data_IF_934911009649
#
_entry.id   IF_934911009649
#
_cell.length_a   1.000
_cell.length_b   1.000
_cell.length_c   1.000
_cell.angle_alpha   90.00
_cell.angle_beta   90.00
_cell.angle_gamma   90.00
#
_symmetry.space_group_name_H-M   'P 1'
#
loop_
_entity.id
_entity.type
_entity.pdbx_description
1 polymer ?
#
# COMPACT_ATOMS: atom_id res chain seq x y z
N UNK A 1 -9.47 -5.70 8.66
CA UNK A 1 -8.92 -6.68 8.00
C UNK A 1 -8.57 -7.68 9.27
N UNK A 2 -9.33 -8.10 10.07
CA UNK A 2 -9.43 -9.54 10.89
C UNK A 2 -9.58 -10.76 11.24
N UNK A 3 -10.03 -10.69 9.56
CA UNK A 3 -10.31 -12.42 9.25
C UNK A 3 -9.59 -13.23 8.50
N UNK A 4 -8.74 -12.86 7.96
CA UNK A 4 -8.07 -13.63 7.46
C UNK A 4 -6.43 -14.44 8.15
N UNK A 5 -6.21 -13.91 9.27
CA UNK A 5 -5.48 -14.74 10.46
C UNK A 5 -6.23 -15.83 10.95
N UNK A 6 -7.38 -15.83 11.72
CA UNK A 6 -8.73 -16.50 12.49
C UNK A 6 -8.60 -17.72 11.41
N UNK A 7 -9.01 -17.27 9.95
CA UNK A 7 -9.28 -18.63 9.18
C UNK A 7 -8.16 -19.82 8.98
N UNK A 8 -6.78 -18.68 9.00
CA UNK A 8 -5.89 -19.75 8.60
C UNK A 8 -5.40 -20.95 10.09
N UNK A 9 -5.98 -19.90 11.55
CA UNK A 9 -5.61 -20.63 12.59
C UNK A 9 -6.72 -21.75 12.72
N UNK A 10 -8.36 -21.54 12.40
CA UNK A 10 -9.24 -22.63 12.44
C UNK A 10 -8.74 -23.76 11.48
N UNK A 11 -8.59 -23.12 10.56
CA UNK A 11 -7.63 -24.47 9.33
C UNK A 11 -6.88 -25.11 10.01
N UNK A 12 -6.01 -24.57 10.16
CA UNK A 12 -4.67 -25.46 11.23
C UNK A 12 -5.12 -26.29 12.07
N UNK A 13 -5.95 -25.60 13.09
CA UNK A 13 -6.36 -26.71 14.22
C UNK A 13 -7.33 -28.04 13.76
N UNK A 14 -8.35 -27.82 12.98
CA UNK A 14 -9.32 -28.77 11.77
C UNK A 14 -8.52 -29.59 11.51
N UNK A 15 -7.04 -29.87 10.59
CA UNK A 15 -6.63 -30.22 10.27
C UNK A 15 -5.53 -31.13 11.28
N UNK A 16 -5.38 -30.88 12.03
CA UNK A 16 -4.38 -31.64 13.35
C UNK A 16 -5.70 -32.46 14.00
N UNK A 17 -6.95 -31.93 14.07
CA UNK A 17 -7.68 -32.63 15.04
C UNK A 17 -8.11 -33.67 13.93
N UNK A 18 -8.51 -33.56 12.71
CA UNK A 18 -8.35 -34.57 11.53
C UNK A 18 -7.30 -35.69 11.92
N UNK A 19 -6.15 -35.42 11.54
CA UNK A 19 -4.89 -35.86 11.87
C UNK A 19 -4.74 -36.71 13.05
N UNK A 20 -5.35 -35.93 14.41
CA UNK A 20 -5.19 -37.17 15.53
C UNK A 20 -6.36 -38.36 15.49
N UNK A 21 -7.87 -37.78 14.69
CA UNK A 21 -8.26 -38.55 14.83
C UNK A 21 -8.11 -40.25 13.66
N UNK A 22 -7.71 -39.79 12.57
CA UNK A 22 -7.20 -40.70 11.48
C UNK A 22 -5.81 -41.55 12.37
N UNK A 23 -5.36 -41.12 12.93
CA UNK A 23 -3.93 -41.81 14.03
C UNK A 23 -4.88 -42.80 15.12
N UNK A 24 -5.47 -42.37 15.49
CA UNK A 24 -6.47 -42.85 16.16
C UNK A 24 -7.21 -44.62 15.18
N UNK A 25 -7.75 -44.05 14.28
CA UNK A 25 -8.61 -44.99 13.53
C UNK A 25 -7.38 -45.90 13.22
N UNK A 26 -6.18 -45.50 12.57
CA UNK A 26 -4.95 -46.19 11.87
C UNK A 26 -4.91 -47.34 13.64
N UNK A 27 -4.86 -46.85 14.91
CA UNK A 27 -4.26 -47.62 15.69
C UNK A 27 -5.63 -48.90 16.47
N UNK A 28 -6.74 -48.87 16.07
CA UNK A 28 -7.95 -49.83 16.27
C UNK A 28 -7.93 -50.71 14.85
N UNK A 29 -7.35 -49.96 13.30
CA UNK A 29 -7.62 -51.18 12.61
C UNK A 29 -6.35 -52.14 12.35
N UNK A 30 -5.32 -51.38 13.28
CA UNK A 30 -3.72 -52.44 13.18
C UNK A 30 -4.16 -53.50 14.30
N UNK A 31 -4.71 -53.25 15.55
CA UNK A 31 -5.38 -53.58 16.83
C UNK A 31 -6.20 -54.73 16.26
N UNK A 32 -6.93 -54.94 15.42
CA UNK A 32 -8.61 -55.28 14.25
C UNK A 32 -7.20 -56.34 13.78
N UNK A 33 -6.43 -55.95 12.99
CA UNK A 33 -5.42 -56.63 12.11
C UNK A 33 -4.76 -57.46 12.74
N UNK A 34 -4.61 -57.45 14.36
CA UNK A 34 -3.41 -58.20 14.75
C UNK A 34 -4.49 -60.14 15.49
N UNK A 35 -5.55 -59.10 15.94
CA UNK A 35 -6.38 -60.54 16.18
C UNK A 35 -7.01 -61.02 15.77
N UNK A 36 -7.50 -60.63 13.83
CA UNK A 36 -7.69 -61.38 12.68
C UNK A 36 -7.10 -62.35 12.60
N UNK A 37 -8.23 -63.83 12.18
CA UNK A 37 -7.49 -65.09 11.64
C UNK A 37 -8.01 -65.74 10.10
N UNK A 38 -9.10 -64.82 9.83
CA UNK A 38 -9.69 -64.73 8.34
C UNK A 38 -9.07 -64.41 7.36
N UNK A 39 -8.35 -64.92 6.49
CA UNK A 39 -7.27 -64.34 5.69
C UNK A 39 -8.08 -63.13 4.88
N UNK A 40 -9.42 -63.26 4.25
CA UNK A 40 -10.52 -62.15 3.29
C UNK A 40 -10.34 -61.04 4.55
N UNK A 41 -10.98 -61.26 5.59
CA UNK A 41 -10.95 -59.78 6.91
C UNK A 41 -9.90 -59.45 6.73
N UNK A 42 -8.76 -59.74 7.39
CA UNK A 42 -7.18 -59.41 7.15
C UNK A 42 -7.12 -58.65 6.18
N UNK A 43 -6.91 -59.39 4.53
CA UNK A 43 -7.04 -58.27 3.71
C UNK A 43 -7.68 -56.83 3.53
N UNK A 44 -9.36 -57.14 3.73
CA UNK A 44 -9.90 -55.64 4.52
C UNK A 44 -9.32 -55.03 4.66
N UNK A 45 -9.25 -55.30 5.96
CA UNK A 45 -8.56 -54.78 7.63
C UNK A 45 -6.94 -53.79 6.70
N UNK A 46 -6.10 -54.52 5.97
CA UNK A 46 -4.69 -54.48 5.62
C UNK A 46 -5.61 -53.27 4.64
N UNK A 47 -6.25 -53.07 3.24
CA UNK A 47 -6.62 -52.38 2.81
C UNK A 47 -7.45 -50.80 3.19
N UNK A 48 -7.82 -50.80 3.79
CA UNK A 48 -8.51 -50.17 5.39
C UNK A 48 -7.31 -49.11 6.06
N UNK A 49 -6.54 -49.69 6.13
CA UNK A 49 -5.30 -49.29 7.05
C UNK A 49 -3.98 -48.52 6.06
N UNK A 50 -3.72 -49.02 5.03
CA UNK A 50 -3.42 -48.08 3.47
C UNK A 50 -4.14 -47.20 3.09
N UNK A 51 -5.61 -47.13 3.24
CA UNK A 51 -5.96 -45.66 3.25
C UNK A 51 -6.16 -44.83 3.77
N UNK A 52 -6.19 -45.23 5.15
CA UNK A 52 -6.18 -44.32 6.53
C UNK A 52 -4.51 -43.26 6.39
N UNK A 53 -3.66 -44.73 6.48
CA UNK A 53 -2.34 -44.16 5.96
C UNK A 53 -1.94 -43.08 4.97
N UNK A 54 -2.60 -43.06 3.62
CA UNK A 54 -2.74 -42.06 2.65
C UNK A 54 -3.24 -40.33 3.13
N UNK A 55 -4.44 -41.35 3.95
CA UNK A 55 -5.23 -39.51 4.01
C UNK A 55 -4.48 -39.22 5.29
N UNK A 56 -3.62 -39.70 5.40
CA UNK A 56 -2.79 -39.34 6.70
C UNK A 56 -1.54 -38.14 6.14
N UNK A 57 -0.90 -39.06 5.58
CA UNK A 57 0.22 -38.01 4.48
C UNK A 57 -0.29 -36.94 3.79
N UNK A 58 -1.74 -37.23 3.12
CA UNK A 58 -2.44 -35.73 2.18
C UNK A 58 -2.66 -34.66 3.31
N UNK A 59 -2.98 -35.20 4.84
CA UNK A 59 -3.46 -33.88 5.72
C UNK A 59 -2.02 -33.50 6.21
N UNK A 60 -0.89 -33.88 6.71
CA UNK A 60 0.76 -33.92 6.82
C UNK A 60 1.12 -32.61 5.73
N UNK A 61 1.13 -33.55 4.26
CA UNK A 61 0.83 -32.42 3.60
C UNK A 61 0.74 -30.58 3.21
N UNK A 62 -0.66 -31.07 3.63
CA UNK A 62 -1.53 -29.42 3.56
C UNK A 62 -1.17 -28.97 5.25
N UNK A 63 -0.86 -29.38 5.93
CA UNK A 63 -0.76 -28.98 7.43
C UNK A 63 1.15 -28.42 6.95
N UNK A 64 1.93 -28.89 6.45
CA UNK A 64 3.22 -28.39 5.85
C UNK A 64 3.15 -27.46 4.28
N UNK A 65 2.10 -27.23 4.50
CA UNK A 65 1.78 -26.18 3.29
C UNK A 65 1.13 -24.82 3.70
N UNK A 66 0.63 -25.56 4.87
CA UNK A 66 0.31 -24.10 5.38
C UNK A 66 1.25 -23.47 6.29
N UNK A 67 2.42 -24.14 6.98
CA UNK A 67 3.70 -24.20 8.20
C UNK A 67 4.32 -23.13 6.89
N UNK A 68 4.58 -23.95 5.58
CA UNK A 68 5.81 -23.14 4.51
C UNK A 68 5.27 -21.65 4.44
N UNK A 69 3.68 -21.69 4.33
CA UNK A 69 2.90 -20.16 3.74
C UNK A 69 3.48 -19.42 5.26
N UNK A 70 2.93 -19.75 6.16
CA UNK A 70 3.25 -18.69 7.27
C UNK A 70 4.96 -18.86 7.62
N UNK A 71 5.75 -19.25 7.29
CA UNK A 71 7.27 -18.92 7.32
C UNK A 71 7.61 -18.21 6.28
N UNK A 72 7.29 -18.44 4.99
CA UNK A 72 7.66 -17.66 3.79
C UNK A 72 7.96 -16.02 4.43
N UNK A 73 9.50 -15.96 4.30
CA UNK A 73 10.64 -14.87 4.39
C UNK A 73 9.85 -13.48 3.57
N UNK A 74 9.25 -13.59 2.33
CA UNK A 74 8.66 -12.41 1.32
C UNK A 74 7.65 -12.46 2.09
N UNK A 75 6.97 -13.24 2.43
CA UNK A 75 5.41 -12.71 2.54
C UNK A 75 5.36 -11.66 3.99
N UNK A 76 6.40 -11.71 5.15
CA UNK A 76 6.42 -10.85 5.97
C UNK A 76 7.41 -9.81 5.67
N UNK A 77 8.04 -9.66 4.73
CA UNK A 77 8.17 -8.04 4.12
C UNK A 77 7.29 -7.52 3.09
N UNK A 78 6.41 -8.23 2.31
CA UNK A 78 5.23 -8.05 2.68
C UNK A 78 4.19 -7.10 2.98
N UNK A 79 4.05 -8.28 4.43
CA UNK A 79 3.36 -7.49 5.21
C UNK A 79 3.81 -6.23 5.97
N UNK A 80 5.21 -5.94 6.11
CA UNK A 80 5.69 -5.20 6.64
C UNK A 80 5.44 -3.56 6.01
N UNK A 81 6.17 -4.20 4.73
CA UNK A 81 5.41 -3.12 3.37
C UNK A 81 4.27 -2.11 3.54
N UNK A 82 3.44 -3.35 3.83
CA UNK A 82 2.11 -3.20 3.54
C UNK A 82 1.44 -2.44 4.68
N UNK A 83 2.24 -2.30 5.96
CA UNK A 83 1.79 -1.59 7.04
C UNK A 83 2.59 -0.76 8.00
N UNK A 84 3.61 -0.08 7.28
CA UNK A 84 4.48 0.81 6.77
C UNK A 84 4.08 2.01 7.05
N UNK A 85 2.87 2.09 6.31
CA UNK A 85 2.15 4.25 6.15
C UNK A 85 1.15 3.89 7.56
N UNK A 86 1.07 2.75 8.48
CA UNK A 86 0.43 3.21 9.74
C UNK A 86 1.12 3.25 11.18
N UNK A 87 2.54 3.79 10.86
CA UNK A 87 3.41 4.30 11.94
C UNK A 87 2.93 5.70 12.16
N UNK A 88 3.16 6.91 11.39
CA UNK A 88 2.62 8.06 12.00
C UNK A 88 2.48 8.79 10.13
N UNK A 89 1.00 9.12 10.20
CA UNK A 89 1.36 9.97 9.61
C UNK A 89 -0.70 10.55 9.80
N UNK A 90 -0.60 10.90 11.19
CA UNK A 90 -2.08 11.17 12.05
C UNK A 90 -2.61 12.53 11.62
N UNK A 91 -1.98 13.13 11.40
CA UNK A 91 -2.10 14.80 10.68
C UNK A 91 -2.76 15.18 9.62
N UNK A 92 -1.65 14.27 8.84
CA UNK A 92 -1.93 13.97 7.45
C UNK A 92 -2.98 13.44 7.32
N UNK A 93 -3.17 12.31 7.86
CA UNK A 93 -4.58 11.17 7.25
C UNK A 93 -5.82 12.03 7.83
N UNK A 94 -5.85 12.91 9.60
CA UNK A 94 -7.17 13.60 9.79
C UNK A 94 -6.98 14.88 8.79
N UNK A 95 -6.27 15.31 8.03
CA UNK A 95 -6.43 16.27 6.73
C UNK A 95 -7.24 15.81 5.57
N UNK A 96 -6.33 14.55 5.52
CA UNK A 96 -6.86 13.65 4.02
C UNK A 96 -8.36 13.53 4.49
N UNK A 97 -8.74 12.96 5.21
CA UNK A 97 -10.56 12.16 5.57
C UNK A 97 -10.94 13.48 5.28
N UNK A 98 -10.75 14.40 6.52
CA UNK A 98 -11.62 15.49 6.41
C UNK A 98 -12.41 16.01 4.97
N UNK A 99 -10.77 15.75 3.67
CA UNK A 99 -11.31 16.38 2.40
C UNK A 99 -11.96 15.54 1.90
N UNK A 100 -11.79 14.04 1.87
CA UNK A 100 -12.33 13.14 1.47
C UNK A 100 -14.19 13.16 2.12
N UNK A 101 -15.00 13.25 3.09
CA UNK A 101 -15.65 13.24 3.26
C UNK A 101 -16.55 14.74 2.86
N UNK A 102 -15.86 15.39 2.39
CA UNK A 102 -16.55 16.80 1.65
C UNK A 102 -17.18 16.20 0.85
N UNK A 103 -18.59 17.28 0.39
CA UNK A 103 -19.35 16.88 -0.89
C UNK A 103 -18.80 17.75 -2.21
N UNK A 104 -17.50 18.24 -2.01
CA UNK A 104 -17.20 18.86 -3.40
C UNK A 104 -15.94 18.17 -4.05
N UNK A 105 -16.55 18.52 -5.33
CA UNK A 105 -15.39 17.26 -5.62
C UNK A 105 -14.21 16.95 -6.21
N UNK A 106 -13.57 18.33 -5.59
CA UNK A 106 -11.94 18.49 -5.84
C UNK A 106 -11.35 17.98 -4.33
N UNK A 107 -10.51 17.99 -4.42
CA UNK A 107 -9.00 17.70 -3.51
C UNK A 107 -7.57 18.10 -4.29
N UNK A 108 -6.97 19.49 -3.67
CA UNK A 108 -5.34 18.94 -3.90
C UNK A 108 -4.92 19.05 -3.25
N UNK A 109 -3.71 18.31 -2.86
CA UNK A 109 -2.85 17.83 -1.86
C UNK A 109 -1.76 18.43 -2.32
N UNK A 110 -0.61 18.76 -1.23
CA UNK A 110 0.61 19.27 -1.39
C UNK A 110 1.38 18.23 -0.71
N UNK A 111 2.49 17.59 -1.11
CA UNK A 111 3.29 16.84 -0.02
C UNK A 111 4.80 17.88 -0.27
N UNK A 112 5.88 18.01 0.65
CA UNK A 112 6.71 18.59 0.51
C UNK A 112 7.70 17.87 1.44
N UNK A 113 9.47 18.04 0.74
CA UNK A 113 10.25 17.39 1.38
C UNK A 113 10.13 15.69 1.41
N UNK A 114 9.34 15.12 0.42
CA UNK A 114 8.47 13.57 0.36
C UNK A 114 9.96 12.64 0.30
N UNK A 115 10.75 13.03 0.30
CA UNK A 115 11.99 12.08 -0.14
C UNK A 115 12.54 11.12 1.18
N UNK A 116 12.59 12.77 2.20
CA UNK A 116 13.32 11.98 3.66
C UNK A 116 11.92 11.60 4.40
N UNK A 117 10.75 12.33 4.29
CA UNK A 117 9.76 12.55 4.97
C UNK A 117 8.63 11.18 4.75
N UNK A 118 9.17 10.25 3.56
CA UNK A 118 8.75 8.95 3.03
C UNK A 118 7.03 9.56 2.16
N UNK A 119 6.96 10.27 1.79
CA UNK A 119 6.12 11.02 0.96
C UNK A 119 5.03 9.92 0.44
N UNK A 120 5.97 8.80 -0.34
CA UNK A 120 5.29 7.78 -0.65
C UNK A 120 4.10 6.79 0.06
N UNK A 121 4.63 6.76 0.97
CA UNK A 121 3.56 6.16 2.32
C UNK A 121 2.97 6.72 2.55
N UNK A 122 2.73 8.32 2.22
CA UNK A 122 1.31 9.23 2.87
C UNK A 122 0.54 9.11 1.70
N UNK A 123 1.25 9.20 0.10
CA UNK A 123 0.57 9.14 -1.06
C UNK A 123 -0.01 7.55 -1.18
N UNK A 124 0.22 6.56 -0.52
CA UNK A 124 -0.20 5.03 -0.22
C UNK A 124 -1.56 5.23 0.67
N UNK A 125 -1.65 6.01 1.22
CA UNK A 125 -2.48 5.92 2.22
C UNK A 125 -3.98 6.85 1.70
N UNK A 126 -3.39 7.98 1.13
CA UNK A 126 -4.50 8.24 0.38
C UNK A 126 -5.31 7.73 -1.15
N UNK A 127 -4.41 6.97 -1.35
CA UNK A 127 -4.89 5.49 -2.01
C UNK A 127 -5.99 4.56 -1.83
N UNK A 128 -4.98 3.70 -0.68
CA UNK A 128 -5.63 3.21 0.33
C UNK A 128 -7.00 3.48 0.81
N UNK A 129 -7.27 5.08 1.20
CA UNK A 129 -8.48 5.14 1.37
C UNK A 129 -9.32 5.35 0.79
N UNK A 130 -9.29 5.77 -0.83
CA UNK A 130 -10.07 6.16 -1.79
C UNK A 130 -10.66 4.50 -2.55
N UNK A 131 -9.67 3.77 -2.11
CA UNK A 131 -10.19 2.36 -2.84
C UNK A 131 -10.86 1.65 -1.61
N UNK A 132 -10.62 2.18 -0.46
CA UNK A 132 -11.47 1.71 0.89
C UNK A 132 -13.01 2.22 0.16
N UNK A 133 -13.18 3.46 0.22
CA UNK A 133 -14.22 4.09 0.36
C UNK A 133 -15.59 4.12 -1.27
N UNK A 134 -14.10 4.63 -2.05
CA UNK A 134 -14.99 4.38 -3.80
C UNK A 134 -14.49 3.19 -4.38
N UNK A 135 -13.67 1.99 -4.25
CA UNK A 135 -13.46 1.16 -4.74
C UNK A 135 -12.31 1.67 -5.93
N UNK A 136 -11.91 1.17 -6.98
CA UNK A 136 -10.35 1.36 -7.47
C UNK A 136 -10.34 2.62 -8.36
N UNK A 137 -9.76 3.80 -7.87
CA UNK A 137 -10.00 4.88 -8.43
C UNK A 137 -8.88 4.81 -9.81
N UNK A 138 -9.58 5.69 -10.88
CA UNK A 138 -8.82 5.94 -11.95
C UNK A 138 -7.46 7.10 -11.94
N UNK A 139 -6.45 6.08 -11.44
CA UNK A 139 -4.82 6.39 -11.57
C UNK A 139 -4.38 7.12 -12.50
N UNK A 140 -3.96 8.03 -12.32
CA UNK A 140 -2.54 8.95 -13.44
C UNK A 140 -1.67 9.59 -12.69
N UNK A 141 0.03 8.22 -12.87
CA UNK A 141 0.73 8.63 -12.17
C UNK A 141 1.46 9.55 -12.84
N UNK A 142 1.73 10.60 -12.75
CA UNK A 142 3.07 11.43 -13.66
C UNK A 142 4.12 11.64 -12.89
N UNK A 143 5.31 11.19 -13.33
CA UNK A 143 6.72 11.23 -12.90
C UNK A 143 7.61 12.19 -13.84
N UNK A 144 7.98 13.38 -13.11
CA UNK A 144 9.11 13.99 -13.46
C UNK A 144 10.21 13.67 -13.44
N UNK A 145 11.28 13.14 -14.40
CA UNK A 145 12.27 12.87 -14.58
C UNK A 145 13.11 14.02 -15.26
N UNK A 146 14.84 13.89 -14.84
CA UNK A 146 15.65 14.60 -14.92
C UNK A 146 15.65 14.48 -16.57
N UNK A 147 15.57 13.30 -16.91
CA UNK A 147 16.02 12.98 -18.35
C UNK A 147 14.67 12.76 -19.29
N UNK A 148 13.82 13.66 -18.93
CA UNK A 148 12.36 13.41 -19.63
C UNK A 148 12.45 15.29 -19.67
N UNK A 149 11.33 15.32 -20.38
CA UNK A 149 10.69 17.29 -20.32
C UNK A 149 10.57 17.56 -19.14
N UNK A 150 10.87 18.66 -19.10
CA UNK A 150 10.96 19.46 -17.74
C UNK A 150 9.79 20.55 -17.83
N UNK A 151 8.97 20.62 -18.96
CA UNK A 151 8.18 21.67 -19.10
C UNK A 151 6.02 21.32 -18.96
N UNK A 152 5.75 22.00 -19.69
CA UNK A 152 4.63 21.70 -19.48
C UNK A 152 3.95 19.85 -20.01
N UNK A 153 5.06 19.88 -21.25
CA UNK A 153 4.24 18.68 -21.51
C UNK A 153 5.20 17.58 -20.91
N UNK A 154 6.30 17.47 -20.25
CA UNK A 154 6.65 17.00 -18.86
C UNK A 154 4.82 16.28 -18.19
N UNK A 155 4.24 17.18 -17.84
CA UNK A 155 2.98 16.46 -17.54
C UNK A 155 1.70 16.55 -18.65
N UNK A 156 1.85 16.63 -19.76
CA UNK A 156 0.91 16.11 -20.87
C UNK A 156 0.76 14.45 -21.11
N UNK A 157 2.41 14.83 -21.94
CA UNK A 157 2.67 13.76 -22.71
C UNK A 157 2.47 11.72 -21.51
N UNK A 158 2.27 11.86 -20.36
CA UNK A 158 1.72 10.69 -19.71
C UNK A 158 0.46 10.77 -19.69
N UNK A 159 -0.09 11.76 -19.60
CA UNK A 159 -1.88 12.14 -19.75
C UNK A 159 -2.29 11.25 -20.82
N UNK A 160 -1.68 11.79 -21.75
CA UNK A 160 -2.19 12.00 -23.24
C UNK A 160 -1.97 10.41 -23.73
N UNK A 161 -0.63 9.82 -23.45
CA UNK A 161 -0.72 8.37 -23.49
C UNK A 161 -1.74 7.34 -22.78
N UNK A 162 -1.94 7.74 -21.69
CA UNK A 162 -2.73 6.69 -20.82
C UNK A 162 -4.25 7.25 -21.21
N UNK A 163 -4.57 8.10 -21.59
CA UNK A 163 -6.24 8.41 -22.63
C UNK A 163 -5.92 8.31 -23.72
N UNK A 164 -4.86 7.93 -24.14
CA UNK A 164 -4.89 7.43 -25.42
C UNK A 164 -5.13 8.37 -27.01
N UNK A 165 -4.69 9.69 -26.16
CA UNK A 165 -4.95 10.79 -27.42
C UNK A 165 -3.84 11.07 -28.38
N UNK A 166 -4.17 10.59 -29.43
CA UNK A 166 -2.53 10.49 -30.57
C UNK A 166 -1.89 12.37 -30.98
N UNK A 167 -1.62 13.15 -29.91
CA UNK A 167 -0.89 14.17 -29.95
C UNK A 167 0.55 13.83 -29.97
N UNK A 168 1.54 14.56 -31.35
CA UNK A 168 2.67 14.37 -30.98
C UNK A 168 3.17 15.74 -30.45
N UNK A 169 3.59 15.94 -29.34
CA UNK A 169 4.41 16.90 -28.79
C UNK A 169 5.82 17.58 -29.22
N UNK A 170 5.53 18.29 -29.68
CA UNK A 170 6.68 19.32 -30.58
C UNK A 170 7.10 20.50 -29.77
N UNK A 171 8.05 21.00 -30.17
CA UNK A 171 8.23 22.61 -29.56
C UNK A 171 7.51 23.87 -30.03
N UNK A 172 6.48 23.14 -31.03
CA UNK A 172 5.62 24.56 -31.71
C UNK A 172 4.17 23.88 -31.40
N UNK A 173 4.12 22.95 -30.74
CA UNK A 173 2.84 22.51 -30.40
C UNK A 173 2.24 23.28 -29.53
N UNK A 174 0.92 23.80 -29.55
CA UNK A 174 -0.19 24.42 -29.03
C UNK A 174 -0.72 23.54 -27.81
N UNK A 175 0.00 24.16 -26.69
CA UNK A 175 -0.32 24.21 -25.24
C UNK A 175 -1.74 24.05 -24.67
N UNK A 176 -2.17 25.24 -25.26
CA UNK A 176 -3.58 25.46 -24.80
C UNK A 176 -4.46 24.46 -25.37
N UNK A 177 -4.28 24.17 -26.90
CA UNK A 177 -5.08 22.94 -27.36
C UNK A 177 -5.04 21.79 -27.08
N UNK A 178 -3.81 21.47 -26.86
CA UNK A 178 -3.47 19.95 -26.06
C UNK A 178 -3.96 19.47 -24.65
N UNK A 179 -4.51 20.76 -23.72
CA UNK A 179 -4.58 21.09 -22.40
C UNK A 179 -6.15 20.60 -22.68
N UNK A 180 -6.75 21.11 -23.53
CA UNK A 180 -7.94 21.46 -23.99
C UNK A 180 -8.68 19.57 -24.27
N UNK A 181 -7.85 19.30 -25.21
CA UNK A 181 -8.15 17.71 -25.23
C UNK A 181 -8.06 17.07 -24.51
N UNK A 182 -6.89 16.87 -23.53
CA UNK A 182 -6.64 16.21 -22.65
C UNK A 182 -7.92 16.20 -21.45
N UNK A 183 -7.93 17.22 -21.12
CA UNK A 183 -9.09 17.70 -19.94
C UNK A 183 -10.80 17.07 -20.73
N UNK A 184 -11.05 17.56 -22.34
CA UNK A 184 -12.15 16.73 -22.67
C UNK A 184 -12.19 15.60 -23.02
N UNK A 185 -11.28 14.35 -22.67
CA UNK A 185 -11.09 13.11 -22.76
C UNK A 185 -11.44 12.53 -21.30
N UNK A 186 -10.43 13.14 -20.21
CA UNK A 186 -10.93 12.87 -18.69
C UNK A 186 -12.19 13.13 -18.50
N UNK A 187 -12.88 14.36 -19.11
CA UNK A 187 -14.39 14.58 -18.54
C UNK A 187 -15.39 13.60 -19.47
N UNK A 188 -15.28 12.86 -20.97
CA UNK A 188 -16.06 12.13 -21.41
C UNK A 188 -15.57 10.48 -21.09
N UNK A 189 -15.14 10.33 -20.35
CA UNK A 189 -14.67 9.17 -19.69
C UNK A 189 -15.37 9.01 -18.39
N UNK A 190 -15.82 10.28 -17.43
CA UNK A 190 -16.26 10.38 -16.31
C UNK A 190 -18.01 9.73 -15.90
N UNK A 191 -17.83 8.56 -15.54
CA UNK A 191 -19.12 8.55 -15.40
C UNK A 191 -19.81 8.36 -13.54
N UNK A 192 -20.88 8.80 -12.87
CA UNK A 192 -21.58 8.61 -11.71
C UNK A 192 -20.69 7.77 -10.72
N UNK A 193 -20.18 8.38 -10.01
CA UNK A 193 -19.55 7.20 -9.13
C UNK A 193 -17.80 7.42 -9.42
N UNK A 194 -17.17 7.92 -10.28
CA UNK A 194 -15.91 7.94 -10.98
C UNK A 194 -15.11 8.53 -9.40
N UNK A 195 -13.92 7.89 -9.33
CA UNK A 195 -13.00 8.52 -8.66
C UNK A 195 -11.61 8.99 -9.63
N UNK A 196 -10.80 9.87 -9.91
CA UNK A 196 -9.71 9.90 -10.58
C UNK A 196 -8.64 10.94 -9.33
N UNK A 197 -7.72 10.10 -9.90
CA UNK A 197 -6.64 10.24 -8.88
C UNK A 197 -5.07 10.75 -9.89
N UNK A 198 -4.86 11.81 -9.72
CA UNK A 198 -3.71 12.16 -10.35
C UNK A 198 -2.46 12.52 -9.24
N UNK A 199 -1.61 11.45 -9.14
CA UNK A 199 0.04 11.17 -8.81
C UNK A 199 1.11 12.03 -9.75
N UNK A 200 1.15 13.54 -8.91
CA UNK A 200 2.50 13.95 -9.37
C UNK A 200 3.60 14.10 -8.55
N UNK A 201 4.85 13.63 -9.35
CA UNK A 201 5.77 12.97 -8.69
C UNK A 201 7.02 14.05 -9.12
N UNK A 202 8.10 14.19 -7.81
CA UNK A 202 9.51 15.04 -8.52
C UNK A 202 9.01 16.72 -8.71
N UNK A 203 8.12 17.09 -8.35
CA UNK A 203 7.48 18.56 -8.84
C UNK A 203 9.20 19.25 -8.87
N UNK A 204 9.85 19.14 -8.06
CA UNK A 204 11.08 20.17 -7.92
C UNK A 204 11.74 19.30 -9.20
N UNK A 205 11.95 18.62 -10.34
CA UNK A 205 12.71 18.72 -11.32
C UNK A 205 12.12 19.75 -12.24
N UNK A 206 11.01 20.12 -12.45
CA UNK A 206 10.65 21.41 -13.65
C UNK A 206 11.66 22.30 -13.83
N UNK A 207 11.88 23.03 -14.93
CA UNK A 207 12.43 24.00 -15.22
C UNK A 207 12.28 25.65 -14.35
N UNK A 208 10.86 25.97 -14.74
CA UNK A 208 9.88 27.14 -14.60
C UNK A 208 9.14 26.67 -13.69
N UNK A 209 8.75 25.79 -12.52
CA UNK A 209 8.09 25.59 -11.42
C UNK A 209 6.97 26.61 -11.03
N UNK A 210 7.24 28.00 -11.17
CA UNK A 210 6.70 28.85 -10.94
C UNK A 210 5.69 29.01 -11.98
N UNK A 211 5.70 29.01 -13.21
CA UNK A 211 5.23 29.10 -14.62
C UNK A 211 4.58 27.78 -14.66
N UNK A 212 4.80 26.90 -14.46
CA UNK A 212 4.20 25.37 -14.68
C UNK A 212 3.28 25.28 -13.60
N UNK A 213 3.46 25.88 -12.49
CA UNK A 213 2.34 25.22 -11.36
C UNK A 213 1.08 26.54 -11.36
N UNK A 214 1.47 27.75 -11.97
CA UNK A 214 0.57 28.46 -12.65
C UNK A 214 -0.57 28.14 -13.58
N UNK A 215 -0.04 27.61 -14.49
CA UNK A 215 -0.72 26.75 -15.23
C UNK A 215 -1.57 25.88 -15.44
N UNK A 216 -0.68 24.69 -14.09
CA UNK A 216 -1.63 24.00 -14.23
C UNK A 216 -2.37 23.77 -13.04
N UNK A 217 -2.59 25.29 -12.55
CA UNK A 217 -4.15 25.48 -11.15
C UNK A 217 -4.60 26.08 -12.41
N UNK A 218 -4.31 26.77 -13.30
CA UNK A 218 -5.44 27.91 -13.88
C UNK A 218 -5.89 27.39 -15.22
N UNK A 219 -5.07 27.09 -15.83
CA UNK A 219 -5.30 26.39 -17.45
C UNK A 219 -5.61 25.12 -17.42
N UNK A 220 -5.24 23.95 -16.32
CA UNK A 220 -5.84 22.58 -16.17
C UNK A 220 -6.29 21.81 -15.56
N UNK A 221 -6.20 22.45 -13.89
CA UNK A 221 -6.94 21.92 -12.89
C UNK A 221 -8.27 22.52 -12.73
N UNK A 222 -8.21 23.66 -12.81
CA UNK A 222 -9.91 24.69 -12.52
C UNK A 222 -10.60 24.44 -13.56
N UNK A 223 -10.38 24.56 -15.11
CA UNK A 223 -11.00 24.12 -16.25
C UNK A 223 -11.33 22.53 -15.81
N UNK A 224 -10.42 21.51 -15.62
CA UNK A 224 -11.24 20.33 -15.72
C UNK A 224 -12.21 20.06 -14.55
N UNK A 225 -11.83 20.79 -13.48
CA UNK A 225 -12.64 20.68 -12.55
C UNK A 225 -13.88 21.41 -12.91
N UNK A 226 -14.24 22.61 -13.68
CA UNK A 226 -15.33 23.54 -13.65
C UNK A 226 -16.10 22.69 -14.55
N UNK A 227 -15.65 21.67 -15.72
CA UNK A 227 -16.01 21.13 -16.56
C UNK A 227 -16.56 19.90 -16.14
N UNK A 228 -15.59 19.34 -15.16
CA UNK A 228 -16.53 17.85 -14.24
C UNK A 228 -17.82 18.02 -13.24
N UNK A 229 -17.86 19.40 -12.51
CA UNK A 229 -19.20 19.85 -12.05
C UNK A 229 -20.13 20.38 -12.72
N UNK A 230 -19.77 20.65 -14.30
CA UNK A 230 -21.41 21.22 -14.77
C UNK A 230 -22.14 20.10 -15.43
N UNK A 231 -21.37 18.42 -15.24
CA UNK A 231 -22.07 17.49 -15.41
C UNK A 231 -23.20 16.92 -14.14
N UNK A 232 -24.68 17.86 -14.48
CA UNK A 232 -25.25 17.49 -13.76
C UNK A 232 -25.58 16.56 -13.57
N UNK A 233 -25.44 15.55 -13.92
CA UNK A 233 -26.20 14.03 -13.97
C UNK A 233 -25.32 12.75 -13.99
N UNK A 234 -23.93 13.18 -13.44
CA UNK A 234 -23.41 12.64 -12.82
C UNK A 234 -22.91 12.62 -11.21
N UNK A 235 -23.47 12.19 -10.26
CA UNK A 235 -23.46 12.64 -9.07
C UNK A 235 -22.36 11.69 -8.32
N UNK A 236 -21.34 12.24 -7.47
CA UNK A 236 -20.36 11.58 -6.60
C UNK A 236 -18.84 11.16 -7.38
N UNK A 237 -18.98 11.95 -8.18
CA UNK A 237 -18.10 12.25 -9.14
C UNK A 237 -16.46 13.26 -7.71
N UNK A 238 -15.32 12.51 -8.11
CA UNK A 238 -14.09 13.07 -7.30
C UNK A 238 -13.40 13.04 -7.89
N UNK A 239 -12.08 14.23 -8.09
CA UNK A 239 -11.23 14.52 -8.56
C UNK A 239 -9.97 14.68 -7.29
N UNK A 240 -8.76 14.17 -7.65
CA UNK A 240 -7.87 14.02 -6.38
C UNK A 240 -6.79 14.46 -7.21
N UNK A 241 -6.07 15.31 -6.09
CA UNK A 241 -4.86 15.31 -7.01
C UNK A 241 -3.58 15.29 -5.70
N UNK A 242 -2.07 14.91 -5.75
CA UNK A 242 -1.26 15.01 -5.14
C UNK A 242 -0.22 15.42 -5.62
N UNK A 243 0.36 16.50 -5.79
CA UNK A 243 1.58 16.96 -6.28
C UNK A 243 2.69 16.49 -4.81
N UNK A 244 3.85 16.14 -5.51
CA UNK A 244 4.61 15.48 -4.47
C UNK A 244 6.43 16.65 -5.21
N UNK A 245 6.81 16.84 -3.53
CA UNK A 245 7.74 17.43 -3.92
C UNK A 245 9.31 16.78 -3.27
N UNK A 246 10.21 16.33 -3.83
CA UNK A 246 11.12 15.72 -3.09
C UNK A 246 12.15 16.50 -1.90
N UNK A 247 12.23 18.00 -2.22
CA UNK A 247 13.01 18.87 -1.22
C UNK A 247 12.13 20.16 -1.60
N UNK A 248 12.37 20.80 -0.12
CA UNK A 248 12.04 21.88 0.11
C UNK A 248 11.70 22.78 -0.93
N UNK A 249 10.89 23.09 -1.46
CA UNK A 249 10.38 24.47 -2.22
C UNK A 249 10.96 25.94 -2.00
N UNK A 250 11.33 26.75 -3.05
CA UNK A 250 11.23 28.26 -2.52
C UNK A 250 10.21 28.73 -2.33
N UNK A 251 10.79 29.99 -1.73
CA UNK A 251 9.74 30.76 -0.50
C UNK A 251 8.55 31.49 -2.05
N UNK A 252 8.85 31.42 -3.28
CA UNK A 252 8.19 32.18 -3.96
C UNK A 252 7.17 31.56 -4.83
N UNK A 253 7.20 29.89 -4.54
CA UNK A 253 6.42 29.04 -4.71
C UNK A 253 5.49 28.76 -4.11
N UNK A 254 5.77 29.34 -3.02
CA UNK A 254 4.96 28.75 -1.80
C UNK A 254 3.84 30.10 -1.50
N UNK A 255 4.21 31.15 -2.41
CA UNK A 255 3.70 32.23 -2.76
C UNK A 255 2.50 31.97 -3.50
N UNK A 256 2.66 31.66 -4.74
CA UNK A 256 1.75 31.24 -5.57
C UNK A 256 1.13 29.94 -4.88
N UNK A 257 1.34 28.73 -4.33
CA UNK A 257 0.41 28.36 -3.44
C UNK A 257 -0.28 29.15 -2.48
N UNK A 258 -0.05 29.74 -1.72
CA UNK A 258 -0.97 29.97 -0.58
C UNK A 258 -2.14 31.02 -1.42
N UNK A 259 -1.95 31.42 -2.54
CA UNK A 259 -2.78 32.28 -3.25
C UNK A 259 -4.13 31.08 -3.46
N UNK A 260 -3.51 30.08 -3.89
CA UNK A 260 -4.55 29.25 -4.10
C UNK A 260 -5.32 28.57 -2.95
N UNK A 261 -6.13 28.77 -2.43
CA UNK A 261 -6.98 28.73 -1.25
C UNK A 261 -7.64 26.96 -1.20
N UNK A 262 -7.83 26.37 -2.32
CA UNK A 262 -7.83 24.95 -2.16
C UNK A 262 -6.86 24.19 -2.55
N UNK A 263 -5.65 24.61 -2.02
CA UNK A 263 -4.60 23.68 -2.30
C UNK A 263 -3.99 23.24 -0.40
N UNK A 264 -4.05 21.94 -0.44
CA UNK A 264 -3.77 21.32 1.20
C UNK A 264 -2.54 21.14 1.53
N UNK A 265 -1.54 21.77 1.70
CA UNK A 265 -0.72 21.64 2.71
C UNK A 265 -0.71 20.23 3.45
N UNK A 266 0.01 19.06 3.22
CA UNK A 266 0.09 17.98 3.93
C UNK A 266 1.32 18.03 4.76
N UNK A 267 1.06 17.77 6.34
CA UNK A 267 2.06 17.73 7.12
C UNK A 267 2.55 16.32 7.22
N UNK A 268 4.21 16.34 7.03
CA UNK A 268 4.60 15.37 7.43
C UNK A 268 5.89 15.54 8.19
N UNK A 269 6.23 14.57 9.09
CA UNK A 269 6.57 15.17 10.47
C UNK A 269 7.77 13.63 10.63
N UNK A 270 8.93 14.41 11.41
CA UNK A 270 9.66 12.81 11.79
C UNK A 270 8.86 11.98 12.79
N UNK A 271 9.20 10.47 12.85
CA UNK A 271 8.72 9.82 13.55
C UNK A 271 9.35 9.59 15.13
N UNK A 272 8.72 10.01 16.68
CA UNK A 272 9.63 9.80 17.60
C UNK A 272 9.59 8.77 18.02
N UNK A 273 10.25 7.89 18.72
CA UNK A 273 10.38 6.74 19.76
C UNK A 273 9.16 5.78 20.03
N UNK A 274 7.98 6.85 20.40
CA UNK A 274 6.74 6.46 20.73
C UNK A 274 6.44 5.98 19.77
N UNK A 275 6.39 6.84 18.54
CA UNK A 275 5.39 6.02 17.37
C UNK A 275 6.38 4.96 16.81
N UNK A 276 7.46 4.89 16.66
CA UNK A 276 8.05 3.70 16.45
C UNK A 276 7.69 2.25 17.27
N UNK A 277 7.89 2.23 18.51
CA UNK A 277 7.49 1.45 19.58
C UNK A 277 6.03 1.04 19.71
N UNK A 278 5.12 1.57 18.91
CA UNK A 278 3.72 1.61 18.91
C UNK A 278 3.30 0.78 17.70
N UNK A 279 4.14 0.73 16.82
CA UNK A 279 3.89 0.44 15.14
C UNK A 279 4.69 -0.85 15.60
N UNK A 280 5.95 -1.18 16.53
CA UNK A 280 6.50 -2.85 16.36
C UNK A 280 5.83 -3.27 17.33
N UNK A 281 4.82 -2.76 18.36
CA UNK A 281 4.16 -3.22 19.04
C UNK A 281 2.86 -3.78 18.02
N UNK A 282 2.39 -3.25 17.72
CA UNK A 282 1.26 -3.30 16.48
C UNK A 282 1.27 -4.72 16.13
N UNK A 283 2.69 -4.33 14.78
CA UNK A 283 2.68 -5.45 14.40
C UNK A 283 4.02 -6.58 14.60
N UNK A 284 3.63 -6.66 15.81
CA UNK A 284 4.56 -7.74 16.67
C UNK A 284 4.87 -8.89 15.80
N UNK A 285 3.63 -9.69 15.24
CA UNK A 285 3.19 -10.26 14.89
C UNK A 285 4.03 -10.44 13.29
N UNK A 286 4.23 -9.91 12.69
CA UNK A 286 5.30 -9.45 11.40
C UNK A 286 6.41 -10.12 11.41
N UNK A 287 6.94 -10.21 13.01
CA UNK A 287 8.46 -10.72 13.76
C UNK A 287 8.41 -11.98 14.57
N UNK A 288 7.33 -12.59 14.86
CA UNK A 288 7.05 -13.22 15.95
C UNK A 288 7.99 -15.12 15.60
N UNK A 289 8.47 -14.94 14.43
CA UNK A 289 8.90 -16.51 14.24
C UNK A 289 10.69 -16.20 13.99
N UNK A 290 11.20 -15.11 14.68
CA UNK A 290 12.23 -14.41 14.61
C UNK A 290 12.28 -14.48 16.03
N UNK A 291 11.22 -14.61 17.20
CA UNK A 291 11.96 -14.56 18.29
C UNK A 291 10.80 -15.05 19.53
N UNK A 292 11.13 -15.74 20.02
CA UNK A 292 10.09 -16.47 21.00
C UNK A 292 10.11 -15.65 21.99
N UNK A 293 11.37 -14.22 22.02
CA UNK A 293 11.68 -13.84 23.22
C UNK A 293 11.37 -12.20 22.93
N UNK A 294 10.71 -11.55 22.01
CA UNK A 294 9.82 -9.99 21.68
C UNK A 294 9.39 -9.93 23.28
N UNK A 295 9.92 -9.67 24.37
CA UNK A 295 9.14 -8.82 25.28
C UNK A 295 9.31 -7.39 25.02
N UNK A 296 8.23 -6.91 25.90
CA UNK A 296 8.17 -5.65 25.41
C UNK A 296 9.15 -4.20 26.32
N UNK A 297 9.79 -4.92 26.46
CA UNK A 297 11.06 -4.56 27.11
C UNK A 297 12.35 -4.05 25.73
N UNK A 298 12.33 -4.99 24.79
CA UNK A 298 12.76 -5.75 23.89
C UNK A 298 12.43 -4.56 22.59
N UNK A 299 11.52 -4.70 22.44
CA UNK A 299 10.91 -3.76 21.74
C UNK A 299 10.74 -2.57 21.94
N UNK A 300 11.34 -1.55 23.09
CA UNK A 300 11.61 -0.43 23.58
C UNK A 300 12.89 -0.05 22.95
N UNK A 301 14.05 -1.56 23.35
CA UNK A 301 14.93 -1.02 22.91
C UNK A 301 15.46 -1.16 21.41
N UNK A 302 14.82 -1.73 20.27
CA UNK A 302 14.94 -1.59 19.07
C UNK A 302 14.40 -0.44 18.91
N UNK A 303 13.24 0.09 18.72
CA UNK A 303 12.61 1.59 18.57
C UNK A 303 13.57 2.77 18.82
N UNK A 304 13.76 2.67 20.04
CA UNK A 304 15.03 3.65 20.53
C UNK A 304 16.41 3.71 19.87
N UNK A 305 16.78 2.12 19.67
CA UNK A 305 17.68 2.08 18.50
C UNK A 305 17.96 2.60 17.20
N UNK A 306 16.48 2.28 16.76
CA UNK A 306 15.86 2.64 15.14
C UNK A 306 16.14 4.13 14.90
N UNK A 307 15.42 4.76 16.12
CA UNK A 307 15.19 6.21 16.44
C UNK A 307 16.43 7.11 16.42
N UNK A 308 17.38 6.47 17.22
CA UNK A 308 18.88 7.18 17.17
C UNK A 308 19.47 7.17 15.99
N UNK A 309 19.48 5.75 15.11
CA UNK A 309 20.03 5.52 13.90
C UNK A 309 19.61 6.23 12.95
N UNK A 310 17.79 6.30 12.87
CA UNK A 310 17.51 7.15 11.14
C UNK A 310 17.24 8.36 11.41
N UNK A 311 18.42 9.69 12.04
CA UNK A 311 18.64 10.94 12.67
C UNK A 311 17.45 11.33 13.23
N UNK A 312 17.14 11.10 14.67
CA UNK A 312 16.09 11.20 15.42
C UNK A 312 14.93 11.30 14.38
N UNK A 313 14.86 9.55 13.49
CA UNK A 313 13.22 9.28 13.41
C UNK A 313 12.80 9.96 11.86
N UNK A 314 13.86 10.18 10.82
CA UNK A 314 13.57 10.66 9.68
C UNK A 314 12.64 9.26 8.84
N UNK A 315 11.77 9.92 8.40
CA UNK A 315 10.57 8.74 7.90
C UNK A 315 11.09 7.75 7.05
N UNK A 316 12.01 8.22 6.26
CA UNK A 316 12.58 7.40 5.12
C UNK A 316 13.65 6.30 5.76
N UNK A 317 14.47 6.84 6.41
CA UNK A 317 15.83 6.19 6.95
C UNK A 317 14.32 5.20 8.12
N UNK A 318 14.04 5.49 8.86
CA UNK A 318 13.01 4.38 10.18
C UNK A 318 11.95 3.35 8.83
N UNK A 319 11.36 3.68 7.67
CA UNK A 319 10.95 2.66 6.90
C UNK A 319 12.23 1.58 6.54
N UNK A 320 13.09 1.94 6.01
CA UNK A 320 14.62 1.37 5.64
C UNK A 320 14.85 0.19 6.85
N UNK A 321 14.54 0.67 7.97
CA UNK A 321 15.55 0.08 9.20
C UNK A 321 14.17 -1.20 9.69
N UNK A 322 13.02 -0.93 9.43
CA UNK A 322 11.85 -1.36 9.81
C UNK A 322 11.58 -2.42 8.81
N UNK A 323 12.08 -2.28 7.63
CA UNK A 323 12.03 -3.06 6.30
C UNK A 323 13.33 -4.47 6.67
N UNK A 324 14.06 -3.96 6.66
CA UNK A 324 15.43 -4.94 7.14
C UNK A 324 15.67 -5.18 8.56
N UNK A 325 14.73 -5.15 9.50
CA UNK A 325 14.81 -5.55 11.05
C UNK A 325 14.74 -7.20 10.99
N UNK A 326 13.92 -7.76 10.00
CA UNK A 326 13.78 -9.06 9.88
C UNK A 326 15.11 -10.06 9.59
N UNK A 327 15.48 -9.47 8.66
CA UNK A 327 17.02 -9.88 8.02
C UNK A 327 17.73 -10.03 9.53
N UNK A 328 17.79 -8.83 10.24
CA UNK A 328 18.75 -8.36 11.12
C UNK A 328 18.55 -9.44 11.99
N UNK A 329 16.91 -9.76 12.79
CA UNK A 329 16.52 -10.50 13.58
C UNK A 329 17.27 -12.24 13.05
N UNK A 330 16.68 -12.40 11.90
CA UNK A 330 17.65 -14.00 12.04
C UNK A 330 19.03 -14.11 12.22
N UNK A 331 20.14 -13.40 11.81
CA UNK A 331 21.49 -13.17 11.94
C UNK A 331 21.92 -13.08 13.03
N UNK A 332 21.29 -12.62 14.31
CA UNK A 332 21.63 -12.53 15.58
C UNK A 332 21.32 -14.45 15.59
N UNK A 333 20.87 -15.05 15.70
CA UNK A 333 20.20 -16.90 16.01
C UNK A 333 21.58 -17.58 15.87
N UNK A 334 22.57 -17.11 15.16
CA UNK A 334 23.87 -18.05 15.34
C UNK A 334 25.32 -17.24 16.03
#
# INVERSE_FOLDING_TARGET
MVGISRTTKLQKQMLEEKLASLSEQCTVVNEQMNSERDARSHLLLKKQGDELLEQMKQVEMELNQLEASENNPNQKYIDIKKNLPEIDFDKARKLINKELEKKEIESLFFLENSHSMAGELCISIIRNLLEKNHGNPRHFPIGINIMSRQDHFGILEPLAKQLQVHTVFQDNTDIQESTNEIINKICQSICTGSVIFFEINNWNNLTNQCEIIRWFLDDFWQPLVSKCKNKKDTPGIKIICVIDAEYPIESEYKQVFKNYSKLIELPLTTWNEKHINEWLVRYSSCFINYQSNLTGSKINEIGKQIFLKTNKGIPRMVSQELEDLPKRLVNCQL
#
